data_IF_706552113338
#
_entry.id   IF_706552113338
#
_cell.length_a   1.000
_cell.length_b   1.000
_cell.length_c   1.000
_cell.angle_alpha   90.00
_cell.angle_beta   90.00
_cell.angle_gamma   90.00
#
_symmetry.space_group_name_H-M   'P 1'
#
loop_
_entity.id
_entity.type
_entity.pdbx_description
1 polymer ?
#
# COMPACT_ATOMS: atom_id res chain seq x y z
N UNK A 1 -17.59 -1.27 17.80
CA UNK A 1 -17.93 -1.97 16.56
C UNK A 1 -16.70 -2.13 15.83
N UNK A 2 -15.94 -0.65 15.39
CA UNK A 2 -14.58 -0.51 14.80
C UNK A 2 -13.32 -0.82 16.27
N UNK A 3 -14.16 -0.53 17.13
CA UNK A 3 -12.87 -0.85 18.82
C UNK A 3 -12.61 -1.68 19.09
N UNK A 4 -12.94 -2.72 18.22
CA UNK A 4 -13.30 -4.34 18.52
C UNK A 4 -12.23 -5.21 17.56
N UNK A 5 -11.62 -4.37 16.83
CA UNK A 5 -10.37 -4.76 15.92
C UNK A 5 -9.12 -4.06 15.63
N UNK A 6 -8.10 -5.09 15.82
CA UNK A 6 -6.72 -4.66 15.57
C UNK A 6 -6.27 -4.35 14.37
N UNK A 7 -6.91 -5.07 13.25
CA UNK A 7 -6.53 -5.20 11.85
C UNK A 7 -7.61 -4.89 11.05
N UNK A 8 -7.22 -3.90 10.15
CA UNK A 8 -8.37 -3.51 8.92
C UNK A 8 -7.73 -3.96 8.16
N UNK A 9 -8.37 -4.83 6.53
CA UNK A 9 -7.59 -5.16 5.13
C UNK A 9 -9.16 -4.42 4.35
N UNK A 10 -8.36 -3.30 3.62
CA UNK A 10 -9.45 -2.54 3.01
C UNK A 10 -8.97 -2.72 1.37
N UNK A 11 -9.70 -3.36 0.59
CA UNK A 11 -9.25 -3.12 -0.79
C UNK A 11 -10.14 -2.40 -2.39
N UNK A 12 -9.12 -1.76 -2.77
CA UNK A 12 -9.62 -0.88 -3.77
C UNK A 12 -9.38 -1.52 -5.41
N UNK A 13 -10.32 -1.79 -5.86
CA UNK A 13 -10.18 -2.65 -7.31
C UNK A 13 -10.03 -1.51 -8.23
N UNK A 14 -10.59 -0.82 -8.58
CA UNK A 14 -11.05 0.21 -9.67
C UNK A 14 -9.63 0.69 -10.51
N UNK A 15 -8.39 0.67 -9.88
CA UNK A 15 -7.54 1.00 -10.37
C UNK A 15 -6.71 -0.39 -11.10
N UNK A 16 -7.28 -1.36 -10.89
CA UNK A 16 -6.82 -3.02 -11.45
C UNK A 16 -7.74 -2.70 -12.98
N UNK A 17 -9.11 -2.64 -12.70
CA UNK A 17 -10.30 -2.69 -13.60
C UNK A 17 -9.54 -1.79 -14.79
N UNK A 18 -9.93 -0.96 -14.55
CA UNK A 18 -9.07 0.58 -15.47
C UNK A 18 -7.97 0.13 -16.20
N UNK A 19 -6.84 -0.70 -15.29
CA UNK A 19 -5.38 -1.12 -16.41
C UNK A 19 -5.86 -1.98 -16.90
N UNK A 20 -6.34 -3.28 -17.29
CA UNK A 20 -6.69 -4.42 -17.82
C UNK A 20 -7.86 -3.56 -19.14
N UNK A 21 -8.39 -2.62 -18.98
CA UNK A 21 -9.37 -1.91 -19.99
C UNK A 21 -8.62 -1.15 -21.03
N UNK A 22 -6.96 -0.97 -20.34
CA UNK A 22 -5.98 0.29 -20.92
C UNK A 22 -6.67 1.51 -21.07
N UNK A 23 -7.31 1.69 -19.87
CA UNK A 23 -7.58 3.06 -19.92
C UNK A 23 -7.00 3.62 -18.69
N UNK A 24 -5.85 4.77 -19.39
CA UNK A 24 -4.92 5.19 -18.85
C UNK A 24 -5.58 6.84 -17.28
N UNK A 25 -6.53 7.31 -18.16
CA UNK A 25 -7.11 8.64 -17.73
C UNK A 25 -8.21 7.83 -16.53
N UNK A 26 -9.07 6.99 -16.81
CA UNK A 26 -9.59 6.82 -15.29
C UNK A 26 -8.91 5.70 -14.46
N UNK A 27 -7.52 5.24 -15.23
CA UNK A 27 -6.80 4.85 -13.75
C UNK A 27 -6.30 5.73 -12.60
N UNK A 28 -5.67 6.59 -13.89
CA UNK A 28 -5.38 7.94 -13.09
C UNK A 28 -6.34 8.30 -12.22
N UNK A 29 -7.80 8.71 -12.24
CA UNK A 29 -8.54 9.29 -11.53
C UNK A 29 -9.27 8.52 -10.32
N UNK A 30 -8.92 6.56 -10.71
CA UNK A 30 -9.42 6.16 -9.61
C UNK A 30 -8.26 6.13 -8.41
N UNK A 31 -6.82 6.28 -8.87
CA UNK A 31 -5.85 7.16 -8.04
C UNK A 31 -6.13 7.85 -7.27
N UNK A 32 -6.57 8.85 -7.89
CA UNK A 32 -6.93 10.28 -7.38
C UNK A 32 -7.98 10.31 -6.94
N UNK A 33 -9.40 9.40 -6.75
CA UNK A 33 -10.48 9.22 -6.08
C UNK A 33 -10.00 8.62 -4.46
N UNK A 34 -8.92 7.98 -4.80
CA UNK A 34 -8.59 7.23 -3.67
C UNK A 34 -7.79 7.82 -2.84
N UNK A 35 -6.89 8.67 -3.24
CA UNK A 35 -6.25 9.44 -2.59
C UNK A 35 -7.18 10.90 -1.75
N UNK A 36 -8.31 11.04 -2.49
CA UNK A 36 -9.21 12.22 -1.31
C UNK A 36 -9.31 11.69 -0.29
N UNK A 37 -10.19 10.00 -0.32
CA UNK A 37 -10.47 9.35 0.39
C UNK A 37 -9.89 8.90 1.86
N UNK A 38 -8.44 8.88 0.96
CA UNK A 38 -7.57 8.38 2.42
C UNK A 38 -7.44 9.21 4.28
N UNK A 39 -8.04 10.68 3.73
CA UNK A 39 -7.71 11.27 5.07
C UNK A 39 -8.99 10.65 6.14
N UNK A 40 -10.02 10.13 5.90
CA UNK A 40 -11.09 9.15 6.25
C UNK A 40 -10.38 8.20 7.14
N UNK A 41 -9.49 7.55 6.79
CA UNK A 41 -8.53 6.54 7.35
C UNK A 41 -7.17 7.17 8.51
N UNK A 42 -6.94 8.87 7.53
CA UNK A 42 -5.51 9.11 8.59
C UNK A 42 -6.25 9.51 10.00
N UNK A 43 -7.56 9.91 10.15
CA UNK A 43 -8.22 10.65 10.99
C UNK A 43 -8.41 10.28 12.10
N UNK A 44 -8.72 8.66 11.81
CA UNK A 44 -8.49 7.49 12.70
C UNK A 44 -7.44 7.32 13.78
N UNK A 45 -6.48 8.14 13.12
CA UNK A 45 -4.70 7.80 13.71
C UNK A 45 -4.68 6.30 13.57
N UNK A 46 -4.38 5.43 12.43
CA UNK A 46 -4.11 4.27 12.99
C UNK A 46 -2.56 4.47 13.14
N UNK A 47 -1.45 3.50 14.19
CA UNK A 47 -0.38 3.25 14.26
C UNK A 47 0.34 3.19 13.68
N UNK A 48 -0.07 2.09 12.54
CA UNK A 48 0.48 1.82 11.03
C UNK A 48 -0.39 1.72 10.10
N UNK A 49 -0.13 2.15 8.95
CA UNK A 49 -0.89 2.15 8.11
C UNK A 49 0.05 1.74 6.50
N UNK A 50 -0.52 0.59 6.13
CA UNK A 50 0.60 -0.05 4.77
C UNK A 50 -0.81 0.35 3.22
N UNK A 51 -0.01 1.21 2.85
CA UNK A 51 -0.71 1.04 0.68
C UNK A 51 0.50 0.27 0.18
N UNK A 52 -0.39 -0.83 -0.47
CA UNK A 52 0.19 -0.92 -1.60
C UNK A 52 -0.94 -1.85 -2.38
N UNK A 53 0.07 -2.06 -3.76
CA UNK A 53 -0.82 -2.94 -4.71
C UNK A 53 -0.64 -4.44 -4.70
N UNK A 54 -1.36 -5.35 -4.95
CA UNK A 54 -0.85 -6.94 -4.89
C UNK A 54 -0.30 -7.09 -6.34
N UNK A 55 -0.83 -7.07 -7.22
CA UNK A 55 0.05 -6.91 -8.33
C UNK A 55 -0.10 -5.76 -9.07
N UNK A 56 1.10 -5.30 -10.34
CA UNK A 56 1.09 -4.31 -11.13
C UNK A 56 -0.05 -5.30 -12.38
N UNK A 57 -0.83 -3.83 -13.25
CA UNK A 57 -1.98 -3.94 -13.69
C UNK A 57 -1.52 -2.33 -15.19
N UNK A 58 -0.24 -2.42 -16.34
CA UNK A 58 -0.21 -1.07 -16.82
C UNK A 58 -1.09 -0.87 -17.83
N UNK A 59 -1.68 -0.03 -17.88
CA UNK A 59 -2.40 0.27 -18.88
C UNK A 59 -1.76 -0.66 -20.31
N UNK A 60 -0.82 0.02 -20.97
CA UNK A 60 -0.19 -0.53 -22.03
C UNK A 60 0.00 -1.60 -22.83
N UNK A 61 -0.10 -3.13 -21.28
CA UNK A 61 -0.17 -4.27 -21.39
C UNK A 61 -1.33 -4.85 -21.50
N UNK A 62 -2.40 -4.32 -20.85
CA UNK A 62 -3.87 -4.32 -21.08
C UNK A 62 -3.58 -5.97 -20.32
N UNK A 63 -2.79 -6.30 -19.30
CA UNK A 63 -2.54 -8.15 -18.67
C UNK A 63 -1.55 -7.87 -17.66
N UNK A 64 -2.19 -8.39 -16.51
CA UNK A 64 -1.85 -8.83 -15.15
C UNK A 64 -0.13 -9.83 -15.37
N UNK A 65 -0.48 -10.79 -16.21
CA UNK A 65 0.40 -11.90 -16.36
C UNK A 65 2.11 -11.23 -15.70
N UNK A 66 2.31 -11.53 -15.15
CA UNK A 66 4.21 -11.80 -15.21
C UNK A 66 4.60 -10.49 -14.61
N UNK A 67 3.95 -9.38 -14.19
CA UNK A 67 4.27 -8.26 -13.15
C UNK A 67 4.08 -8.04 -11.79
N UNK A 68 5.59 -7.92 -11.09
CA UNK A 68 5.16 -8.21 -9.82
C UNK A 68 5.06 -6.65 -9.04
N UNK A 69 4.13 -6.28 -8.33
CA UNK A 69 3.71 -5.33 -8.08
C UNK A 69 5.02 -4.71 -6.82
N UNK A 70 5.69 -3.42 -7.68
CA UNK A 70 6.75 -3.00 -7.48
C UNK A 70 6.79 -1.90 -6.36
N UNK A 71 5.56 -1.45 -5.78
CA UNK A 71 5.02 -0.43 -5.34
C UNK A 71 4.33 -0.70 -3.53
N UNK A 72 5.41 -0.55 -2.48
CA UNK A 72 4.70 0.08 -0.83
C UNK A 72 4.86 0.63 -0.56
N UNK A 73 3.73 1.54 -0.05
CA UNK A 73 4.33 2.77 1.25
C UNK A 73 3.79 2.27 2.48
N UNK A 74 4.46 2.07 3.50
CA UNK A 74 4.33 1.83 5.17
C UNK A 74 4.70 3.09 5.73
N UNK A 75 3.51 3.74 6.50
CA UNK A 75 4.04 4.84 7.25
C UNK A 75 3.28 4.27 8.63
N UNK A 76 4.67 4.46 9.41
CA UNK A 76 4.52 4.15 11.09
C UNK A 76 4.61 5.45 11.24
N UNK A 77 3.63 5.88 12.89
CA UNK A 77 3.62 6.97 13.26
C UNK A 77 5.11 7.74 13.48
N UNK A 78 5.88 6.95 14.02
CA UNK A 78 7.28 6.95 14.53
C UNK A 78 8.19 7.12 13.50
N UNK A 79 8.26 6.75 12.36
CA UNK A 79 9.01 6.65 10.93
C UNK A 79 8.12 7.64 9.45
N UNK A 80 8.01 8.89 10.03
CA UNK A 80 7.53 9.58 9.02
C UNK A 80 8.58 9.75 7.98
N UNK A 81 8.88 8.81 7.12
CA UNK A 81 9.34 9.18 5.78
C UNK A 81 8.59 9.29 5.00
N UNK A 82 8.20 10.32 4.75
CA UNK A 82 6.72 10.03 3.41
C UNK A 82 7.50 10.79 2.72
N UNK A 83 7.95 10.43 1.27
CA UNK A 83 8.30 10.92 0.17
C UNK A 83 7.36 11.33 -0.60
N UNK A 84 6.80 11.90 -1.63
CA UNK A 84 5.73 12.23 -2.52
C UNK A 84 5.50 10.88 -3.40
N UNK A 85 5.03 10.03 -3.15
CA UNK A 85 4.49 8.59 -3.95
C UNK A 85 5.00 9.03 -5.12
N UNK A 86 5.62 8.72 -6.19
CA UNK A 86 6.14 9.27 -7.70
C UNK A 86 6.88 7.75 -8.35
N UNK A 87 5.96 8.28 -9.53
CA UNK A 87 7.00 6.90 -10.89
C UNK A 87 8.01 7.99 -11.38
N UNK A 88 9.35 7.59 -10.90
CA UNK A 88 10.49 7.24 -11.54
C UNK A 88 11.43 8.50 -11.11
N UNK A 89 12.80 8.09 -10.68
CA UNK A 89 13.20 6.58 -10.42
C UNK A 89 11.94 6.13 -9.19
N UNK A 90 12.26 5.00 -9.02
CA UNK A 90 11.53 4.52 -7.42
C UNK A 90 12.73 4.43 -6.62
N UNK A 91 13.33 5.65 -5.97
CA UNK A 91 14.44 5.43 -5.21
C UNK A 91 13.85 4.43 -4.18
N UNK A 92 14.56 3.31 -3.63
CA UNK A 92 14.22 2.68 -2.59
C UNK A 92 14.20 3.03 -1.05
N UNK A 93 12.42 3.34 -0.72
CA UNK A 93 12.39 3.61 0.38
C UNK A 93 12.89 2.82 1.15
N UNK A 94 13.04 3.63 2.83
CA UNK A 94 13.68 2.77 3.52
C UNK A 94 13.81 0.93 3.98
N UNK A 95 12.81 0.46 3.30
CA UNK A 95 12.06 -1.08 3.34
C UNK A 95 12.91 -1.98 2.02
N UNK A 96 13.48 -0.97 1.06
CA UNK A 96 13.94 -1.69 -0.13
C UNK A 96 12.94 -2.41 -1.03
N UNK A 97 13.40 -3.74 -1.16
CA UNK A 97 12.83 -4.47 -2.64
C UNK A 97 12.26 -5.39 -1.07
N UNK A 98 11.27 -5.75 -0.61
CA UNK A 98 10.63 -7.41 0.49
C UNK A 98 9.93 -8.08 -0.65
N UNK A 99 9.76 -9.61 -0.37
CA UNK A 99 8.77 -10.06 -0.64
C UNK A 99 7.36 -9.70 0.40
N UNK A 100 6.23 -9.73 -0.54
CA UNK A 100 4.72 -9.19 -0.20
C UNK A 100 4.06 -9.94 1.24
N UNK A 101 4.83 -11.59 1.57
CA UNK A 101 4.65 -12.39 2.27
C UNK A 101 4.84 -11.80 3.55
N UNK A 102 5.98 -11.28 3.79
CA UNK A 102 6.74 -10.27 5.19
C UNK A 102 5.88 -9.28 5.40
N UNK A 103 5.12 -8.48 4.42
CA UNK A 103 4.14 -7.36 4.64
C UNK A 103 3.69 -6.77 5.96
N UNK A 104 2.93 -8.42 6.30
CA UNK A 104 2.09 -8.45 7.23
C UNK A 104 3.04 -8.12 8.86
N UNK A 105 4.28 -8.95 8.48
CA UNK A 105 4.85 -9.16 9.65
C UNK A 105 5.97 -7.93 10.08
N UNK A 106 5.96 -7.37 8.85
CA UNK A 106 6.36 -5.79 8.97
C UNK A 106 5.71 -5.35 9.98
N UNK A 107 4.59 -4.76 9.62
CA UNK A 107 3.37 -4.25 10.38
C UNK A 107 2.85 -4.73 11.22
N UNK A 108 2.76 -5.93 12.00
CA UNK A 108 2.89 -6.03 13.38
C UNK A 108 4.42 -6.06 14.35
N UNK A 109 5.51 -5.96 13.58
CA UNK A 109 6.69 -5.36 14.30
C UNK A 109 6.30 -4.09 14.63
N UNK A 110 5.79 -3.23 13.53
CA UNK A 110 6.05 -1.49 13.72
C UNK A 110 4.27 -1.15 15.02
N UNK A 111 3.52 -2.19 14.94
CA UNK A 111 2.47 -2.49 16.23
C UNK A 111 3.11 -2.60 17.10
N UNK A 112 4.56 -3.04 17.33
CA UNK A 112 4.57 -3.63 18.82
C UNK A 112 3.93 -4.50 19.12
N UNK A 113 3.51 -5.90 18.47
CA UNK A 113 2.96 -6.92 18.64
C UNK A 113 3.38 -8.48 18.92
N UNK A 114 4.87 -7.83 18.77
CA UNK A 114 5.92 -8.96 18.87
C UNK A 114 6.72 -8.98 20.16
N UNK A 115 6.78 -10.23 21.14
CA UNK A 115 7.91 -10.41 21.98
C UNK A 115 8.92 -11.26 21.17
N UNK A 116 9.60 -10.23 22.07
CA UNK A 116 11.59 -10.71 21.83
C UNK A 116 11.43 -12.98 22.05
N UNK A 117 11.88 -13.43 21.29
CA UNK A 117 12.39 -14.50 20.64
C UNK A 117 13.44 -14.85 21.21
N UNK A 118 13.77 -15.46 22.36
CA UNK A 118 15.10 -16.03 22.88
C UNK A 118 15.52 -14.99 24.01
N UNK A 119 16.28 -14.57 24.72
CA UNK A 119 16.26 -13.63 25.72
C UNK A 119 16.12 -12.67 25.86
#
# INVERSE_FOLDING_TARGET
>A
MYDDYEYFFIHYKYTDMYGEDGNFEAKTRAIEDFDKALPILLDKKPDVIAITGDHSTPCRSRDTRGTHSRYWSLSHQRLRQTRPFHRDPPQPGSLGIIEAKHLIRLMQANALMFDKFGA
#
